data_IF_366000512970
#
_entry.id   IF_366000512970
#
_cell.length_a   1.000
_cell.length_b   1.000
_cell.length_c   1.000
_cell.angle_alpha   90.00
_cell.angle_beta   90.00
_cell.angle_gamma   90.00
#
_symmetry.space_group_name_H-M   'P 1'
#
loop_
_entity.id
_entity.type
_entity.pdbx_description
1 polymer ?
#
# COMPACT_ATOMS: atom_id res chain seq x y z
N UNK A 1 -9.67 -7.85 -26.17
CA UNK A 1 -8.67 -7.43 -26.68
C UNK A 1 -7.74 -8.80 -27.04
N UNK A 2 -6.99 -8.49 -28.34
CA UNK A 2 -6.36 -9.52 -28.81
C UNK A 2 -5.22 -10.09 -27.95
N UNK A 3 -5.67 -11.96 -27.54
CA UNK A 3 -4.56 -12.39 -26.97
C UNK A 3 -3.28 -12.85 -27.26
N UNK A 4 -2.36 -11.39 -27.78
CA UNK A 4 -0.92 -11.75 -28.86
C UNK A 4 0.14 -11.07 -26.91
N UNK A 5 1.18 -11.77 -27.58
CA UNK A 5 2.25 -11.33 -26.26
C UNK A 5 2.39 -9.70 -26.29
N UNK A 6 1.98 -8.97 -26.76
CA UNK A 6 2.22 -7.55 -27.15
C UNK A 6 1.09 -7.11 -25.77
N UNK A 7 -0.18 -7.68 -26.45
CA UNK A 7 -1.24 -6.98 -25.53
C UNK A 7 -0.93 -6.92 -24.30
N UNK A 8 -0.81 -8.59 -24.30
CA UNK A 8 -0.69 -9.05 -22.40
C UNK A 8 0.73 -8.00 -22.07
N UNK A 9 1.51 -7.85 -22.32
CA UNK A 9 2.83 -7.14 -22.10
C UNK A 9 2.09 -5.43 -22.12
N UNK A 10 1.58 -4.96 -22.56
CA UNK A 10 1.03 -3.44 -22.28
C UNK A 10 0.32 -3.19 -20.97
N UNK A 11 -0.57 -4.31 -21.58
CA UNK A 11 -2.00 -4.35 -19.79
C UNK A 11 -1.19 -4.54 -19.18
N UNK A 12 0.25 -5.93 -18.61
CA UNK A 12 1.19 -5.39 -17.10
C UNK A 12 1.70 -4.83 -17.08
N UNK A 13 2.10 -3.95 -18.17
CA UNK A 13 2.98 -3.01 -17.34
C UNK A 13 1.90 -1.45 -17.13
N UNK A 14 0.48 -1.40 -17.81
CA UNK A 14 0.01 -0.64 -17.72
C UNK A 14 -1.20 -0.75 -16.04
N UNK A 15 -1.27 -2.21 -15.57
CA UNK A 15 -2.26 -2.43 -14.67
C UNK A 15 -1.78 -3.12 -13.44
N UNK A 16 -0.65 -3.09 -13.39
CA UNK A 16 0.08 -4.51 -12.41
C UNK A 16 -0.05 -3.62 -11.29
N UNK A 17 -0.68 -4.07 -10.31
CA UNK A 17 -0.98 -3.75 -8.79
C UNK A 17 -0.71 -4.54 -7.65
N UNK A 18 -0.62 -4.63 -6.44
CA UNK A 18 -0.01 -5.76 -6.14
C UNK A 18 -0.72 -4.42 -4.41
N UNK A 19 -1.33 -5.13 -3.15
CA UNK A 19 -1.84 -4.72 -2.15
C UNK A 19 -1.60 -5.75 -1.15
N UNK A 20 -0.69 -5.25 0.21
CA UNK A 20 -0.38 -6.09 1.23
C UNK A 20 -0.78 -5.57 2.15
N UNK A 21 -1.24 -6.45 3.01
CA UNK A 21 -1.89 -5.46 4.30
C UNK A 21 -1.13 -6.75 5.20
N UNK A 22 -0.35 -5.75 6.55
CA UNK A 22 0.45 -5.63 7.47
C UNK A 22 -0.70 -6.00 8.69
N UNK A 23 -0.43 -6.13 9.94
CA UNK A 23 -0.56 -6.16 10.77
C UNK A 23 -0.21 -5.07 11.65
N UNK A 24 1.01 -5.03 11.72
CA UNK A 24 1.83 -3.44 12.38
C UNK A 24 2.12 -2.37 11.29
N UNK A 25 2.23 -0.84 11.49
CA UNK A 25 3.08 -0.09 10.69
C UNK A 25 4.48 -0.40 10.44
N UNK A 26 5.44 -1.10 11.47
CA UNK A 26 6.57 -1.53 11.73
C UNK A 26 6.91 -2.73 10.69
N UNK A 27 6.17 -3.58 10.36
CA UNK A 27 6.45 -4.96 9.52
C UNK A 27 5.62 -4.32 8.20
N UNK A 28 5.10 -3.50 7.48
CA UNK A 28 5.03 -2.74 6.63
C UNK A 28 5.83 -2.03 6.22
N UNK A 29 6.96 -1.33 6.61
CA UNK A 29 8.18 -0.42 6.56
C UNK A 29 9.22 -1.59 6.49
N UNK A 30 9.30 -2.46 6.97
CA UNK A 30 10.30 -3.87 7.32
C UNK A 30 10.46 -4.54 5.73
N UNK A 31 8.91 -4.78 5.38
CA UNK A 31 8.67 -5.16 4.05
C UNK A 31 8.69 -4.76 3.24
N UNK A 32 8.71 -3.31 2.94
CA UNK A 32 8.96 -2.43 2.19
C UNK A 32 10.67 -2.46 1.79
N UNK A 33 11.18 -2.25 2.85
CA UNK A 33 12.83 -2.66 2.82
C UNK A 33 13.27 -3.96 2.24
N UNK A 34 12.73 -4.57 2.97
CA UNK A 34 13.12 -6.21 2.09
C UNK A 34 13.03 -6.14 0.47
N UNK A 35 11.60 -5.71 0.23
CA UNK A 35 11.67 -5.56 -1.36
C UNK A 35 12.40 -4.93 -1.99
N UNK A 36 12.83 -3.87 -1.41
CA UNK A 36 13.66 -2.69 -1.90
C UNK A 36 15.21 -3.37 -2.10
N UNK A 37 15.43 -4.29 -1.76
CA UNK A 37 16.59 -4.76 -1.09
C UNK A 37 16.94 -5.92 -2.05
N UNK A 38 16.10 -6.20 -3.24
CA UNK A 38 16.49 -7.23 -4.13
C UNK A 38 17.06 -6.41 -5.32
N UNK A 39 17.99 -7.43 -5.69
CA UNK A 39 18.81 -6.82 -7.07
C UNK A 39 17.96 -6.58 -8.38
N UNK A 40 17.05 -7.36 -8.17
CA UNK A 40 15.95 -6.97 -9.50
C UNK A 40 15.07 -6.28 -9.17
N UNK A 41 15.09 -5.72 -8.35
CA UNK A 41 14.05 -4.69 -8.02
C UNK A 41 14.94 -3.08 -8.09
N UNK A 42 14.11 -2.51 -9.25
CA UNK A 42 14.31 -0.75 -8.87
C UNK A 42 13.30 -0.17 -8.69
N UNK A 43 13.65 1.20 -7.77
CA UNK A 43 12.56 1.98 -7.06
C UNK A 43 12.25 3.07 -8.05
N UNK A 44 11.17 3.20 -8.76
CA UNK A 44 11.45 4.44 -9.49
C UNK A 44 10.13 5.75 -8.70
N UNK A 45 9.82 5.27 -7.77
CA UNK A 45 8.97 6.13 -6.61
C UNK A 45 8.52 5.55 -5.71
N UNK A 46 8.53 6.82 -4.22
CA UNK A 46 8.05 6.02 -3.20
C UNK A 46 7.04 7.22 -2.54
N UNK A 47 5.73 6.85 -2.62
CA UNK A 47 4.54 8.01 -1.75
C UNK A 47 4.98 7.63 -0.16
N UNK A 48 4.99 8.03 0.65
CA UNK A 48 4.80 7.94 1.87
C UNK A 48 3.47 8.69 2.53
N UNK A 49 2.26 8.02 2.46
CA UNK A 49 1.03 8.27 2.84
C UNK A 49 1.29 8.19 4.55
N UNK A 50 2.14 7.12 5.33
CA UNK A 50 1.68 7.34 6.71
C UNK A 50 2.18 8.57 7.00
N UNK A 51 3.47 9.01 6.70
CA UNK A 51 4.09 9.95 8.06
C UNK A 51 3.58 11.19 7.08
N UNK A 52 2.86 11.52 5.76
CA UNK A 52 2.03 12.62 5.16
C UNK A 52 0.53 12.29 4.71
N UNK A 53 -0.08 11.70 5.62
CA UNK A 53 -1.56 11.88 4.94
C UNK A 53 -2.35 12.68 3.82
N UNK A 54 -2.57 12.09 3.16
CA UNK A 54 -3.72 12.81 2.36
C UNK A 54 -4.64 13.84 2.96
N UNK A 55 -5.23 14.70 2.62
CA UNK A 55 -6.44 15.52 3.04
C UNK A 55 -7.57 14.73 3.24
N UNK A 56 -7.82 13.97 2.93
CA UNK A 56 -8.69 13.25 3.20
C UNK A 56 -8.65 12.58 4.26
N UNK A 57 -7.64 12.08 5.07
CA UNK A 57 -7.08 11.43 5.57
C UNK A 57 -6.57 9.83 5.46
N UNK A 58 -6.45 9.77 4.17
CA UNK A 58 -5.96 8.75 3.28
C UNK A 58 -4.89 8.30 3.90
N UNK A 59 -4.18 7.24 4.29
CA UNK A 59 -2.80 6.66 4.80
C UNK A 59 -2.35 5.16 4.24
N UNK A 60 -1.33 5.17 3.29
CA UNK A 60 -0.59 4.08 2.94
C UNK A 60 0.84 4.02 2.41
N UNK A 61 1.52 2.94 1.82
CA UNK A 61 2.90 3.64 1.93
C UNK A 61 2.74 2.73 0.35
N UNK A 62 3.04 4.18 -0.48
CA UNK A 62 3.05 3.68 -2.21
C UNK A 62 4.67 3.47 -2.86
N UNK A 63 4.61 2.39 -3.12
CA UNK A 63 6.47 2.06 -4.01
C UNK A 63 5.53 1.66 -5.78
N UNK A 64 6.63 2.36 -6.28
CA UNK A 64 5.89 2.17 -7.75
C UNK A 64 7.80 1.64 -8.11
N UNK A 65 7.22 0.58 -8.52
CA UNK A 65 8.52 -0.48 -8.35
C UNK A 65 8.99 -0.92 -10.03
N UNK A 66 10.70 -1.08 -10.77
CA UNK A 66 10.53 -1.94 -11.91
C UNK A 66 11.27 -3.23 -11.46
N UNK A 67 10.38 -4.41 -12.23
CA UNK A 67 10.92 -5.69 -12.04
C UNK A 67 11.31 -5.89 -13.38
N UNK A 68 12.13 -7.53 -13.33
CA UNK A 68 11.75 -8.04 -14.37
C UNK A 68 11.09 -9.31 -14.61
N UNK A 69 10.08 -9.65 -15.87
CA UNK A 69 9.59 -10.67 -16.24
C UNK A 69 10.67 -11.37 -17.08
N UNK A 70 10.48 -12.90 -16.94
CA UNK A 70 11.01 -13.67 -17.75
C UNK A 70 9.88 -14.05 -18.95
N UNK A 71 9.75 -14.19 -20.26
CA UNK A 71 9.38 -14.52 -21.21
C UNK A 71 9.87 -15.46 -21.91
N UNK A 72 9.10 -16.04 -22.81
CA UNK A 72 9.63 -17.65 -23.48
C UNK A 72 10.86 -16.96 -23.81
N UNK A 73 11.27 -15.97 -24.62
CA UNK A 73 11.64 -15.55 -25.58
C UNK A 73 12.88 -14.41 -25.23
N UNK A 74 12.62 -13.59 -24.76
CA UNK A 74 12.86 -12.47 -23.73
C UNK A 74 12.61 -12.09 -22.36
N UNK A 75 13.42 -11.27 -21.74
CA UNK A 75 13.54 -10.96 -20.21
C UNK A 75 12.58 -9.52 -20.62
N UNK A 76 12.00 -8.55 -19.98
CA UNK A 76 10.86 -7.60 -19.85
C UNK A 76 11.13 -6.67 -19.00
N UNK A 77 10.98 -5.42 -18.52
CA UNK A 77 10.84 -5.01 -16.98
C UNK A 77 9.65 -5.01 -17.52
N UNK A 78 8.59 -4.54 -16.06
CA UNK A 78 7.68 -4.18 -15.94
C UNK A 78 7.21 -3.07 -14.49
N UNK A 79 6.32 -2.58 -14.81
CA UNK A 79 6.19 -1.19 -13.51
C UNK A 79 4.92 -1.99 -12.82
N UNK A 80 5.01 -1.85 -11.46
CA UNK A 80 4.34 -2.56 -10.63
C UNK A 80 4.25 -1.22 -9.66
N UNK A 81 2.48 -1.19 -8.42
CA UNK A 81 2.54 -0.44 -8.25
C UNK A 81 1.96 -1.59 -6.62
N UNK A 82 2.95 -1.07 -5.70
CA UNK A 82 2.83 -1.97 -4.71
C UNK A 82 2.39 -1.18 -3.28
N UNK A 83 1.31 -1.29 -3.24
CA UNK A 83 0.13 -0.42 -1.81
C UNK A 83 0.45 -1.71 -1.03
N UNK A 84 0.91 -1.01 0.46
CA UNK A 84 1.44 -1.47 1.47
C UNK A 84 0.46 -0.64 3.22
N UNK A 85 -0.28 -1.64 3.66
CA UNK A 85 -1.80 -0.97 4.60
C UNK A 85 -1.22 -1.40 5.68
N UNK A 86 -1.67 -1.11 6.62
CA UNK A 86 -2.44 -2.24 8.49
C UNK A 86 -3.58 -2.26 8.02
N UNK A 87 -4.27 -3.28 8.34
CA UNK A 87 -5.62 -3.56 8.56
C UNK A 87 -6.25 -2.28 8.86
N UNK A 88 -6.14 -1.49 10.04
CA UNK A 88 -6.88 -0.66 9.85
C UNK A 88 -6.76 0.74 9.13
N UNK A 89 -5.75 0.89 8.34
CA UNK A 89 -5.29 1.86 7.18
C UNK A 89 -6.29 1.11 6.17
N UNK A 90 -7.03 -0.06 5.85
CA UNK A 90 -7.18 -0.99 4.53
C UNK A 90 -8.65 -1.31 5.39
N UNK A 91 -9.43 -1.03 6.35
CA UNK A 91 -10.58 -0.90 7.30
C UNK A 91 -10.86 0.44 6.46
N UNK A 92 -10.39 1.76 6.86
CA UNK A 92 -10.79 3.14 6.86
C UNK A 92 -10.60 3.24 5.10
N UNK A 93 -9.89 2.89 4.54
CA UNK A 93 -9.93 3.08 2.54
C UNK A 93 -10.99 1.85 2.49
N UNK A 94 -11.60 1.37 2.68
CA UNK A 94 -12.60 0.16 2.10
C UNK A 94 -13.45 1.42 2.51
N UNK A 95 -14.00 1.96 3.81
CA UNK A 95 -14.80 1.93 4.28
C UNK A 95 -15.47 3.84 3.57
N UNK A 96 -14.25 4.73 3.19
CA UNK A 96 -14.34 5.46 2.35
C UNK A 96 -14.79 5.54 1.08
N UNK A 97 -14.27 4.51 0.16
CA UNK A 97 -14.35 4.23 -1.06
C UNK A 97 -16.28 3.17 -0.89
N UNK A 98 -16.57 2.88 -0.38
CA UNK A 98 -17.73 2.57 -0.66
C UNK A 98 -18.85 3.74 0.04
N UNK A 99 -18.42 4.41 0.98
CA UNK A 99 -19.60 5.89 1.48
C UNK A 99 -19.60 6.65 0.02
N UNK A 100 -18.32 6.98 -0.49
CA UNK A 100 -18.26 7.81 -1.84
C UNK A 100 -18.78 6.83 -2.88
N UNK A 101 -18.71 6.03 -3.03
CA UNK A 101 -19.60 5.43 -4.15
C UNK A 101 -20.96 5.88 -4.11
N UNK A 102 -21.69 5.62 -2.83
CA UNK A 102 -23.06 5.61 -2.80
C UNK A 102 -23.66 7.15 -2.82
N UNK A 103 -22.49 7.93 -2.15
CA UNK A 103 -23.18 9.75 -1.74
C UNK A 103 -22.03 10.03 -1.76
N UNK A 104 -22.52 11.30 -2.34
CA UNK A 104 -21.44 12.98 -1.98
C UNK A 104 -20.98 12.97 -0.72
N UNK A 105 -19.84 13.05 -0.08
CA UNK A 105 -19.72 12.90 1.11
C UNK A 105 -19.20 14.16 1.08
N UNK A 106 -19.78 15.80 1.13
CA UNK A 106 -19.27 16.80 1.48
C UNK A 106 -19.18 16.88 2.75
N UNK A 107 -20.55 16.54 3.87
CA UNK A 107 -21.10 16.70 4.78
C UNK A 107 -19.92 16.06 6.09
N UNK A 108 -19.93 15.08 5.22
CA UNK A 108 -19.45 13.63 6.36
C UNK A 108 -17.66 13.49 6.22
N UNK A 109 -17.02 14.28 5.45
CA UNK A 109 -15.64 14.02 5.15
C UNK A 109 -14.61 14.49 6.26
N UNK A 110 -15.66 15.62 7.29
CA UNK A 110 -14.62 15.78 8.42
C UNK A 110 -14.46 14.31 9.38
N UNK A 111 -15.78 13.77 9.41
CA UNK A 111 -16.23 12.66 10.38
C UNK A 111 -14.73 11.22 10.04
N UNK A 112 -15.22 11.39 8.20
CA UNK A 112 -13.88 10.35 7.96
C UNK A 112 -12.68 11.07 8.43
N UNK A 113 -12.29 12.38 8.54
CA UNK A 113 -10.85 12.85 8.45
C UNK A 113 -10.52 12.41 10.16
N UNK A 114 -11.42 12.29 10.76
CA UNK A 114 -11.13 12.09 12.16
C UNK A 114 -11.31 10.38 12.53
N UNK A 115 -12.11 9.44 11.41
CA UNK A 115 -11.84 8.61 12.28
C UNK A 115 -10.99 7.99 11.47
N UNK A 116 -10.22 8.40 9.93
CA UNK A 116 -8.53 7.54 9.84
C UNK A 116 -7.46 8.44 10.99
N UNK A 117 -7.91 9.26 12.02
CA UNK A 117 -7.12 9.61 13.09
C UNK A 117 -7.16 8.93 13.88
N UNK A 118 -8.27 8.41 14.26
CA UNK A 118 -8.24 7.80 14.99
C UNK A 118 -7.26 5.72 14.69
N UNK A 119 -8.04 6.00 13.65
CA UNK A 119 -7.67 4.12 12.95
C UNK A 119 -5.46 4.79 13.26
N UNK A 120 -4.98 5.66 13.02
CA UNK A 120 -3.71 5.77 13.09
C UNK A 120 -3.50 5.69 14.74
N UNK A 121 -4.09 5.87 15.32
CA UNK A 121 -3.99 5.97 17.13
C UNK A 121 -4.06 4.37 17.47
N UNK A 122 -5.05 4.36 16.83
CA UNK A 122 -5.12 2.81 16.96
C UNK A 122 -3.55 1.64 16.77
N UNK A 123 -3.68 2.12 15.60
CA UNK A 123 -1.89 1.35 14.66
C UNK A 123 -0.91 1.62 15.64
N UNK A 124 -0.78 3.18 16.34
CA UNK A 124 0.62 3.51 17.23
C UNK A 124 0.56 2.43 18.49
N UNK A 125 -0.85 2.43 18.84
CA UNK A 125 -1.12 1.78 20.35
C UNK A 125 -0.75 0.28 20.49
N UNK A 126 -1.07 0.20 19.28
CA UNK A 126 -1.12 -1.47 18.56
C UNK A 126 0.71 -2.14 18.86
N UNK A 127 1.40 -0.97 18.23
CA UNK A 127 2.68 -1.27 17.67
C UNK A 127 3.10 -1.11 19.01
N UNK A 128 3.26 -0.10 19.80
CA UNK A 128 4.25 0.25 21.70
C UNK A 128 3.78 -1.32 22.20
N UNK A 129 2.24 -1.56 22.01
CA UNK A 129 1.75 -2.63 22.88
C UNK A 129 2.99 -3.78 22.58
N UNK A 130 2.89 -4.21 21.17
CA UNK A 130 3.76 -5.24 20.46
C UNK A 130 5.53 -4.91 21.04
N UNK A 131 5.72 -3.95 20.93
CA UNK A 131 7.09 -3.21 21.17
C UNK A 131 7.34 -3.87 22.40
N UNK A 132 6.62 -3.27 23.47
CA UNK A 132 6.79 -3.35 24.89
C UNK A 132 6.39 -5.12 25.61
N UNK A 133 5.74 -5.86 24.50
CA UNK A 133 5.80 -7.52 24.82
C UNK A 133 6.98 -8.27 24.28
N UNK A 134 7.14 -7.63 23.16
CA UNK A 134 9.02 -8.24 22.41
C UNK A 134 9.94 -7.98 23.85
N UNK A 135 9.92 -6.93 23.60
CA UNK A 135 11.13 -6.39 24.77
C UNK A 135 11.08 -7.47 26.57
N UNK A 136 9.93 -7.58 26.77
CA UNK A 136 9.51 -7.86 27.86
C UNK A 136 9.81 -10.03 27.63
N UNK A 137 9.57 -10.17 26.52
CA UNK A 137 9.99 -11.58 26.22
C UNK A 137 11.71 -11.91 26.09
N UNK A 138 12.68 -10.99 26.42
CA UNK A 138 14.12 -11.46 26.60
C UNK A 138 14.51 -11.54 27.99
#
# INVERSE_FOLDING_TARGET
>A
FPMSVDSIEQNIYDVAGVRVVCTFPEDMFSLAESLLSQDDVILIERRDYVASPKPSGYRSLHLIIEVPIFLEREKRSVKVEVQLRTISMNFWASLEHQLRYKKNLSDEEAELADLAETAADLDRRMQILRNYLDDGEE
#
